data_IF_699082665825
#
_entry.id   IF_699082665825
#
_cell.length_a   1.000
_cell.length_b   1.000
_cell.length_c   1.000
_cell.angle_alpha   90.00
_cell.angle_beta   90.00
_cell.angle_gamma   90.00
#
_symmetry.space_group_name_H-M   'P 1'
#
loop_
_entity.id
_entity.type
_entity.pdbx_description
1 polymer ?
#
# COMPACT_ATOMS: atom_id res chain seq x y z
N UNK A 1 31.13 -0.57 6.84
CA UNK A 1 29.16 -0.72 7.10
C UNK A 1 28.89 0.43 7.78
N UNK A 2 27.56 1.17 7.17
CA UNK A 2 27.14 2.61 7.63
C UNK A 2 26.47 2.15 9.01
N UNK A 3 27.36 2.87 10.07
CA UNK A 3 25.86 2.60 11.39
C UNK A 3 24.98 3.02 11.30
N UNK A 4 24.26 2.08 12.49
CA UNK A 4 22.33 1.95 11.99
C UNK A 4 22.19 2.85 12.97
N UNK A 5 20.97 3.83 12.80
CA UNK A 5 20.90 5.12 13.61
C UNK A 5 19.87 4.70 14.72
N UNK A 6 19.64 5.29 15.20
CA UNK A 6 18.37 4.96 16.48
C UNK A 6 16.99 4.62 15.65
N UNK A 7 17.12 5.57 15.06
CA UNK A 7 15.80 5.66 14.11
C UNK A 7 15.77 3.84 12.91
N UNK A 8 16.43 3.59 12.56
CA UNK A 8 16.82 3.02 11.99
C UNK A 8 16.52 1.54 12.27
N UNK A 9 16.96 1.24 13.64
CA UNK A 9 16.61 0.15 14.73
C UNK A 9 15.62 0.36 15.15
N UNK A 10 14.89 1.29 15.09
CA UNK A 10 13.46 1.20 15.81
C UNK A 10 12.63 1.06 14.37
N UNK A 11 12.95 1.41 13.59
CA UNK A 11 11.87 1.36 12.01
C UNK A 11 12.05 0.15 11.93
N UNK A 12 12.95 -0.69 11.79
CA UNK A 12 13.15 -2.33 11.54
C UNK A 12 12.33 -2.96 12.79
N UNK A 13 12.67 -3.10 14.24
CA UNK A 13 11.63 -3.65 14.87
C UNK A 13 10.33 -3.60 14.97
N UNK A 14 9.93 -2.05 14.44
CA UNK A 14 8.16 -1.47 14.50
C UNK A 14 7.89 -2.57 12.78
N UNK A 15 8.41 -2.70 11.99
CA UNK A 15 8.29 -2.83 10.86
C UNK A 15 8.24 -4.75 11.05
N UNK A 16 9.06 -5.13 11.77
CA UNK A 16 9.46 -6.78 12.05
C UNK A 16 7.82 -7.29 12.89
N UNK A 17 7.87 -5.96 14.19
CA UNK A 17 6.14 -6.27 14.52
C UNK A 17 5.33 -6.20 13.94
N UNK A 18 4.72 -5.43 12.90
CA UNK A 18 3.92 -5.27 11.92
C UNK A 18 3.46 -6.22 11.06
N UNK A 19 4.91 -6.78 10.93
CA UNK A 19 4.88 -8.41 9.88
C UNK A 19 4.18 -9.58 10.82
N UNK A 20 4.70 -9.59 11.82
CA UNK A 20 5.15 -10.94 13.14
C UNK A 20 3.31 -10.87 13.66
N UNK A 21 3.10 -9.54 14.36
CA UNK A 21 2.15 -9.78 15.22
C UNK A 21 0.84 -8.99 14.63
N UNK A 22 1.10 -7.84 14.15
CA UNK A 22 -0.53 -7.36 13.12
C UNK A 22 -0.43 -8.00 11.88
N UNK A 23 0.40 -8.94 11.61
CA UNK A 23 -0.15 -9.91 9.75
C UNK A 23 -0.03 -8.82 8.85
N UNK A 24 0.34 -7.94 8.98
CA UNK A 24 0.43 -6.85 7.45
C UNK A 24 1.31 -7.15 6.60
N UNK A 25 -0.02 -7.12 5.50
CA UNK A 25 0.10 -7.50 3.81
C UNK A 25 2.02 -7.05 3.57
N UNK A 26 3.04 -7.40 2.41
CA UNK A 26 3.72 -7.08 2.10
C UNK A 26 3.59 -5.53 1.97
N UNK A 27 2.99 -5.39 0.59
CA UNK A 27 2.65 -3.97 0.20
C UNK A 27 2.02 -2.82 1.25
N UNK A 28 1.54 -3.41 2.79
CA UNK A 28 1.23 -2.33 3.40
C UNK A 28 2.46 -1.86 4.18
N UNK A 29 3.74 -3.14 4.40
CA UNK A 29 5.09 -2.95 4.90
C UNK A 29 5.64 -2.16 3.87
N UNK A 30 5.98 -2.41 2.93
CA UNK A 30 6.24 -1.41 1.97
C UNK A 30 5.90 -0.33 1.81
N UNK A 31 4.80 0.16 2.03
CA UNK A 31 4.25 1.58 2.29
C UNK A 31 4.35 2.13 3.37
N UNK A 32 4.65 1.82 4.60
CA UNK A 32 4.74 1.91 5.72
C UNK A 32 6.37 2.27 5.93
N UNK A 33 7.41 1.18 5.09
CA UNK A 33 8.95 1.46 5.52
C UNK A 33 9.22 2.85 4.79
N UNK A 34 8.48 3.40 3.46
CA UNK A 34 8.70 4.72 2.79
C UNK A 34 8.01 5.84 3.78
N UNK A 35 6.96 5.50 4.32
CA UNK A 35 6.69 6.86 4.56
C UNK A 35 8.05 6.68 5.89
N UNK A 36 8.28 5.84 6.79
CA UNK A 36 8.78 6.03 7.63
C UNK A 36 10.29 6.82 7.28
N UNK A 37 10.83 6.10 6.05
CA UNK A 37 12.23 6.96 5.53
C UNK A 37 11.90 8.26 5.29
N UNK A 38 10.52 8.59 4.87
CA UNK A 38 10.31 10.00 4.54
C UNK A 38 10.49 10.98 6.25
N UNK A 39 10.05 10.00 7.24
CA UNK A 39 9.83 10.66 8.52
C UNK A 39 10.97 10.83 8.72
N UNK A 40 11.85 9.53 8.69
CA UNK A 40 13.55 9.90 8.88
C UNK A 40 13.99 11.05 8.28
N UNK A 41 14.08 11.14 6.91
CA UNK A 41 14.57 12.55 6.55
C UNK A 41 14.83 13.36 6.95
N UNK A 42 13.13 13.82 7.31
CA UNK A 42 12.86 14.90 7.89
C UNK A 42 13.24 15.47 9.16
N UNK A 43 13.38 14.19 10.09
CA UNK A 43 13.84 14.11 11.67
C UNK A 43 15.23 13.95 11.25
N UNK A 44 16.00 14.27 10.14
CA UNK A 44 17.99 14.25 9.97
C UNK A 44 18.23 12.93 10.60
N UNK A 45 17.43 11.78 10.82
CA UNK A 45 18.14 10.78 11.30
C UNK A 45 17.83 10.54 12.80
N UNK A 46 17.36 11.86 13.15
CA UNK A 46 17.32 11.65 14.95
C UNK A 46 16.02 10.68 15.68
N UNK A 47 16.37 10.73 16.45
CA UNK A 47 15.61 9.35 17.46
C UNK A 47 14.10 10.10 16.69
N UNK A 48 13.06 8.98 16.66
CA UNK A 48 11.86 9.39 16.73
C UNK A 48 11.14 9.60 18.20
N UNK A 49 11.77 8.48 19.16
CA UNK A 49 11.04 8.74 20.53
C UNK A 49 11.15 10.39 21.22
N UNK A 50 11.93 11.17 20.69
CA UNK A 50 11.79 12.60 20.80
C UNK A 50 10.94 13.67 20.04
N UNK A 51 10.07 12.78 18.98
CA UNK A 51 9.51 14.00 18.25
C UNK A 51 8.22 14.22 19.41
N UNK A 52 8.01 15.54 19.20
CA UNK A 52 6.42 15.72 19.57
C UNK A 52 5.47 16.00 18.93
N UNK A 53 4.47 16.45 19.28
CA UNK A 53 3.13 16.87 18.12
C UNK A 53 3.19 17.51 17.22
N UNK A 54 4.26 19.04 17.82
CA UNK A 54 4.58 20.07 16.99
C UNK A 54 5.67 19.55 15.46
N UNK A 55 6.55 18.85 16.30
CA UNK A 55 7.09 18.08 15.13
C UNK A 55 6.76 17.10 13.83
N UNK A 56 5.34 16.24 14.38
CA UNK A 56 4.73 15.96 13.61
C UNK A 56 3.74 16.60 12.85
N UNK A 57 3.29 17.44 13.61
CA UNK A 57 2.53 18.66 12.59
C UNK A 57 3.16 19.25 11.42
N UNK A 58 4.83 19.61 11.76
CA UNK A 58 5.37 20.39 10.70
C UNK A 58 6.18 19.71 9.98
N UNK A 59 6.13 18.32 10.13
CA UNK A 59 6.44 16.90 8.96
C UNK A 59 5.26 17.11 8.51
N UNK A 60 3.72 17.12 8.27
CA UNK A 60 2.44 17.02 7.43
C UNK A 60 2.67 18.36 6.30
N UNK A 61 2.44 19.34 7.29
CA UNK A 61 2.98 20.65 6.68
C UNK A 61 3.76 20.46 5.23
N UNK A 62 5.27 20.11 5.82
CA UNK A 62 6.10 19.53 5.36
C UNK A 62 5.73 18.99 3.56
N UNK A 63 5.33 17.37 3.57
CA UNK A 63 4.52 17.13 2.89
C UNK A 63 3.31 17.38 1.99
N UNK A 64 2.77 17.95 2.61
CA UNK A 64 1.43 19.00 2.04
C UNK A 64 2.46 20.30 0.88
N UNK A 65 3.12 20.64 1.39
CA UNK A 65 4.14 22.24 0.62
C UNK A 65 4.95 21.23 -0.37
N UNK A 66 5.27 20.11 0.04
CA UNK A 66 6.20 19.09 -1.40
C UNK A 66 5.19 18.54 -2.67
N UNK A 67 3.70 19.05 -1.96
CA UNK A 67 2.93 18.46 -3.45
C UNK A 67 2.06 16.91 -2.97
N UNK A 68 2.62 16.30 -2.14
CA UNK A 68 2.11 15.16 -1.98
C UNK A 68 0.17 15.10 -1.56
N UNK A 69 -0.08 14.11 -2.09
CA UNK A 69 -1.36 14.35 -2.54
C UNK A 69 -2.29 14.00 -0.76
N UNK A 70 -3.71 14.10 -0.73
CA UNK A 70 -4.14 14.13 0.65
C UNK A 70 -3.86 12.80 0.78
N UNK A 71 -4.71 11.45 0.20
CA UNK A 71 -4.51 10.54 0.41
C UNK A 71 -2.93 10.04 0.97
N UNK A 72 -2.06 9.93 0.15
CA UNK A 72 -0.56 9.80 0.88
C UNK A 72 -0.68 10.30 2.36
N UNK A 73 -0.57 11.59 2.69
CA UNK A 73 -0.72 12.43 3.43
C UNK A 73 -1.34 11.54 4.97
N UNK A 74 -2.73 11.30 4.55
CA UNK A 74 -3.70 10.15 5.36
C UNK A 74 -3.07 9.06 5.86
N UNK A 75 -2.33 8.32 4.71
CA UNK A 75 -1.83 7.04 5.21
C UNK A 75 0.04 7.30 5.96
N UNK A 76 0.29 8.94 5.66
CA UNK A 76 1.41 8.74 6.49
C UNK A 76 0.90 8.95 7.95
N UNK A 77 -0.16 9.87 8.57
CA UNK A 77 -0.42 9.98 9.67
C UNK A 77 -1.29 8.80 10.68
N UNK A 78 -1.93 7.63 9.64
CA UNK A 78 -1.63 5.96 9.49
C UNK A 78 -0.73 5.28 10.44
N UNK A 79 0.64 5.83 9.56
CA UNK A 79 1.92 4.71 9.66
C UNK A 79 2.62 5.11 11.08
N UNK A 80 2.49 6.77 11.41
CA UNK A 80 3.17 7.51 12.44
C UNK A 80 2.24 7.21 14.07
N UNK A 81 0.56 7.10 13.80
CA UNK A 81 0.08 6.55 14.61
C UNK A 81 0.31 5.50 15.19
N UNK A 82 0.71 4.28 14.35
CA UNK A 82 1.02 2.84 14.58
C UNK A 82 2.31 2.88 15.20
N UNK A 83 3.47 3.64 14.37
CA UNK A 83 4.84 3.74 14.80
C UNK A 83 4.78 4.28 16.73
N UNK A 84 4.30 5.89 16.73
CA UNK A 84 4.18 5.84 18.04
C UNK A 84 3.63 5.11 19.26
N UNK A 85 2.45 4.36 18.66
CA UNK A 85 1.39 3.38 19.91
C UNK A 85 2.35 2.20 19.95
N UNK A 86 2.99 1.79 19.21
CA UNK A 86 4.33 0.59 19.19
C UNK A 86 5.54 1.21 20.02
N UNK A 87 6.36 2.02 19.75
CA UNK A 87 6.87 3.03 20.82
C UNK A 87 6.23 2.92 22.24
N UNK A 88 4.97 3.28 22.95
CA UNK A 88 4.27 2.88 23.88
C UNK A 88 4.36 1.91 24.66
N UNK A 89 4.07 0.81 23.38
CA UNK A 89 3.89 -0.19 23.65
C UNK A 89 5.16 -0.69 24.31
N UNK A 90 6.38 -0.54 23.68
CA UNK A 90 7.40 -1.21 23.95
C UNK A 90 8.38 -0.35 25.48
N UNK A 91 7.31 0.83 25.66
CA UNK A 91 7.58 1.59 27.20
C UNK A 91 8.69 2.86 26.31
N UNK A 92 9.07 2.73 25.48
CA UNK A 92 10.12 3.69 24.95
C UNK A 92 9.74 5.21 24.99
N UNK A 93 8.25 4.99 24.88
CA UNK A 93 7.31 7.21 25.36
C UNK A 93 6.55 6.49 26.30
N UNK A 94 6.01 7.63 26.88
CA UNK A 94 4.77 7.84 27.75
C UNK A 94 3.51 7.77 27.42
N UNK A 95 3.45 8.66 26.24
CA UNK A 95 2.55 8.67 25.70
C UNK A 95 2.76 8.59 23.88
N UNK A 96 1.65 8.86 23.29
CA UNK A 96 1.87 8.57 21.70
C UNK A 96 1.22 10.35 21.36
N UNK A 97 2.66 10.79 20.70
CA UNK A 97 2.27 12.15 20.16
C UNK A 97 1.31 12.15 19.06
N UNK A 98 1.30 11.35 18.35
CA UNK A 98 0.75 10.78 16.72
C UNK A 98 -0.78 11.01 17.31
N UNK A 99 -1.23 10.82 18.56
CA UNK A 99 -2.96 10.59 18.72
C UNK A 99 -3.82 11.55 18.38
N UNK A 100 -3.48 13.05 18.37
CA UNK A 100 -3.81 14.05 17.97
C UNK A 100 -3.66 14.41 16.63
N UNK A 101 -3.22 13.96 15.97
CA UNK A 101 -2.91 14.37 14.36
C UNK A 101 -4.25 14.46 14.09
N UNK A 102 -4.60 15.50 12.94
CA UNK A 102 -5.88 15.27 12.20
C UNK A 102 -5.50 14.77 11.09
N UNK A 103 -5.94 13.70 9.90
CA UNK A 103 -6.00 13.54 9.05
C UNK A 103 -6.55 14.22 7.95
N UNK A 104 -5.78 14.84 6.60
CA UNK A 104 -6.60 15.47 5.68
C UNK A 104 -8.08 15.37 5.04
N UNK A 105 -9.11 15.89 4.86
CA UNK A 105 -9.72 15.24 4.11
C UNK A 105 -9.35 15.06 2.45
N UNK A 106 -10.25 13.29 2.51
CA UNK A 106 -9.92 12.66 1.41
C UNK A 106 -11.15 13.22 0.32
N UNK A 107 -11.20 13.76 -0.27
CA UNK A 107 -12.49 14.19 -1.29
C UNK A 107 -12.61 12.58 -1.72
N UNK A 108 -13.87 12.46 -2.07
CA UNK A 108 -14.73 11.68 -2.54
C UNK A 108 -14.33 11.33 -4.32
N UNK A 109 -13.70 10.66 -4.91
CA UNK A 109 -13.60 11.03 -6.29
C UNK A 109 -14.50 9.83 -6.14
N UNK A 110 -15.94 9.82 -7.26
CA UNK A 110 -16.31 8.85 -7.85
C UNK A 110 -15.54 7.92 -8.88
N UNK A 111 -16.12 6.77 -8.72
CA UNK A 111 -15.47 5.65 -9.67
C UNK A 111 -15.48 6.06 -10.79
N UNK A 112 -14.45 6.19 -11.55
CA UNK A 112 -14.68 6.58 -12.76
C UNK A 112 -14.86 4.83 -13.92
N UNK A 113 -16.03 5.01 -14.07
CA UNK A 113 -16.64 3.72 -14.80
C UNK A 113 -16.28 4.05 -16.41
N UNK A 114 -16.46 2.49 -17.14
CA UNK A 114 -16.66 2.44 -18.95
C UNK A 114 -18.08 2.55 -18.82
N UNK A 115 -18.66 2.92 -20.12
CA UNK A 115 -19.81 2.28 -20.54
C UNK A 115 -19.78 1.27 -21.57
N UNK A 116 -20.84 0.41 -21.67
CA UNK A 116 -20.42 -1.09 -22.10
C UNK A 116 -20.06 -1.15 -23.69
N UNK A 117 -20.12 0.25 -24.56
CA UNK A 117 -19.51 0.59 -25.81
C UNK A 117 -17.54 0.43 -25.56
N UNK A 118 -17.47 1.28 -24.80
CA UNK A 118 -15.96 1.64 -24.28
C UNK A 118 -15.43 -0.04 -23.85
N UNK A 119 -16.35 -0.61 -23.05
CA UNK A 119 -16.04 -2.14 -22.73
C UNK A 119 -15.88 -2.91 -23.62
N UNK A 120 -16.65 -2.85 -24.60
CA UNK A 120 -16.60 -3.73 -25.90
C UNK A 120 -15.33 -3.18 -27.02
N UNK A 121 -14.61 -1.95 -26.87
CA UNK A 121 -13.72 -1.59 -27.85
C UNK A 121 -12.42 -2.08 -27.27
N UNK A 122 -12.55 -1.77 -25.83
CA UNK A 122 -11.12 -2.27 -25.26
C UNK A 122 -10.66 -3.71 -25.56
N UNK A 123 -12.03 -4.80 -25.21
CA UNK A 123 -11.75 -5.96 -25.32
C UNK A 123 -11.51 -6.52 -26.68
N UNK A 124 -11.80 -5.88 -27.79
CA UNK A 124 -11.34 -5.90 -29.34
C UNK A 124 -10.32 -5.24 -29.58
N UNK A 125 -9.34 -4.44 -28.79
CA UNK A 125 -8.16 -3.50 -29.33
C UNK A 125 -7.04 -4.61 -29.39
N UNK A 126 -6.82 -5.88 -29.25
CA UNK A 126 -5.97 -6.79 -29.00
C UNK A 126 -6.23 -7.86 -30.36
N UNK A 127 -5.01 -7.11 -31.20
CA UNK A 127 -5.40 -7.95 -32.53
C UNK A 127 -5.31 -9.47 -32.31
N UNK A 128 -6.68 -10.39 -33.24
CA UNK A 128 -6.02 -11.98 -32.77
C UNK A 128 -5.26 -12.65 -33.78
N UNK A 129 -4.03 -12.13 -34.35
CA UNK A 129 -3.18 -12.63 -35.43
C UNK A 129 -2.15 -12.47 -35.13
N UNK A 130 -1.49 -12.45 -34.20
CA UNK A 130 -0.42 -12.94 -32.88
C UNK A 130 -0.33 -13.08 -31.89
N UNK A 131 0.39 -14.03 -31.13
CA UNK A 131 0.50 -14.78 -30.23
C UNK A 131 0.48 -13.59 -29.23
N UNK A 132 1.01 -12.58 -29.40
CA UNK A 132 0.75 -11.43 -28.26
C UNK A 132 -0.37 -11.00 -28.06
N UNK A 133 -1.20 -10.24 -29.12
CA UNK A 133 -2.71 -10.30 -28.97
C UNK A 133 -3.37 -10.97 -28.74
N UNK A 134 -3.33 -12.51 -28.56
CA UNK A 134 -4.22 -13.22 -28.15
C UNK A 134 -4.13 -13.75 -26.73
N UNK A 135 -2.62 -13.26 -26.33
CA UNK A 135 -2.72 -13.48 -25.03
C UNK A 135 -3.58 -12.09 -24.81
N UNK A 136 -3.25 -10.85 -24.96
CA UNK A 136 -3.38 -9.72 -24.09
C UNK A 136 -4.93 -9.96 -24.23
N UNK A 137 -5.59 -10.64 -25.17
CA UNK A 137 -7.18 -10.31 -25.38
C UNK A 137 -7.24 -11.76 -24.49
N UNK A 138 -7.30 -12.47 -24.08
CA UNK A 138 -7.53 -13.29 -23.35
C UNK A 138 -7.17 -12.55 -21.70
N UNK A 139 -6.33 -12.09 -21.73
CA UNK A 139 -5.87 -11.83 -20.35
C UNK A 139 -7.14 -10.57 -19.76
N UNK A 140 -7.46 -9.83 -20.94
CA UNK A 140 -8.85 -9.00 -20.45
C UNK A 140 -9.87 -9.50 -20.75
N UNK A 141 -10.31 -10.43 -21.37
CA UNK A 141 -11.37 -11.64 -21.10
C UNK A 141 -12.00 -11.94 -19.91
N UNK A 142 -10.75 -12.36 -19.36
CA UNK A 142 -10.77 -13.38 -18.16
C UNK A 142 -10.71 -11.85 -16.51
N UNK A 143 -10.08 -10.70 -17.00
CA UNK A 143 -10.41 -9.48 -16.21
C UNK A 143 -11.87 -9.10 -15.69
N UNK A 144 -12.64 -9.42 -17.41
CA UNK A 144 -13.92 -8.35 -17.52
C UNK A 144 -14.84 -9.67 -16.61
N UNK A 145 -14.53 -11.15 -17.23
CA UNK A 145 -15.97 -12.05 -16.96
C UNK A 145 -15.52 -12.41 -15.40
N UNK A 146 -14.49 -12.54 -15.14
CA UNK A 146 -14.22 -12.78 -13.73
C UNK A 146 -14.28 -11.95 -12.63
N UNK A 147 -13.91 -10.50 -12.88
CA UNK A 147 -13.63 -9.23 -11.82
C UNK A 147 -12.10 -9.22 -11.18
N UNK A 148 -11.17 -10.60 -11.60
CA UNK A 148 -10.34 -11.05 -10.63
C UNK A 148 -9.29 -9.65 -10.67
N UNK A 149 -8.37 -9.44 -9.69
CA UNK A 149 -7.20 -8.50 -9.78
C UNK A 149 -5.97 -8.61 -10.88
N UNK A 150 -5.45 -7.88 -10.85
CA UNK A 150 -4.42 -7.85 -11.95
C UNK A 150 -3.38 -8.83 -11.19
N UNK A 151 -2.71 -8.57 -10.27
CA UNK A 151 -2.36 -9.39 -9.43
C UNK A 151 -2.66 -11.20 -9.45
N UNK A 152 -3.94 -10.87 -9.40
CA UNK A 152 -4.01 -12.76 -8.93
C UNK A 152 -4.01 -13.13 -10.71
N UNK A 153 -4.61 -12.23 -11.56
CA UNK A 153 -4.10 -13.09 -13.17
C UNK A 153 -2.73 -13.14 -13.06
N UNK A 154 -2.05 -12.60 -13.03
CA UNK A 154 -0.16 -13.04 -13.26
C UNK A 154 0.24 -14.07 -12.45
N UNK A 155 -0.09 -14.48 -11.76
CA UNK A 155 0.18 -15.82 -11.02
C UNK A 155 -0.67 -16.86 -11.88
N UNK A 156 -1.93 -16.56 -12.64
CA UNK A 156 -2.61 -17.83 -13.12
C UNK A 156 -2.02 -18.92 -13.21
N UNK A 157 -2.16 -20.18 -13.56
CA UNK A 157 -1.67 -21.39 -14.13
C UNK A 157 -2.93 -21.91 -14.82
N UNK A 158 -2.32 -22.76 -15.86
CA UNK A 158 -3.01 -23.23 -16.46
C UNK A 158 -3.89 -24.57 -15.79
N UNK A 159 -3.11 -24.97 -14.55
CA UNK A 159 -3.72 -25.68 -14.05
C UNK A 159 -4.50 -25.19 -12.98
N UNK A 160 -4.92 -24.48 -12.90
CA UNK A 160 -5.79 -23.26 -12.28
C UNK A 160 -7.29 -23.22 -13.18
N UNK A 161 -6.99 -23.75 -14.08
CA UNK A 161 -8.23 -24.04 -15.48
C UNK A 161 -8.65 -25.14 -15.26
N UNK A 162 -10.46 -25.11 -14.92
CA UNK A 162 -11.28 -26.61 -15.04
C UNK A 162 -12.08 -26.40 -16.60
N UNK A 163 -11.07 -26.87 -17.48
CA UNK A 163 -12.34 -26.78 -18.72
C UNK A 163 -13.21 -27.36 -19.11
N UNK A 164 -13.16 -28.25 -18.49
CA UNK A 164 -14.33 -28.90 -18.33
C UNK A 164 -16.21 -28.46 -17.43
N UNK A 165 -15.57 -28.36 -16.42
CA UNK A 165 -16.01 -27.25 -15.30
C UNK A 165 -16.68 -25.80 -15.82
N UNK A 166 -15.51 -24.83 -16.64
CA UNK A 166 -15.75 -23.85 -16.79
C UNK A 166 -15.51 -23.09 -15.57
N UNK A 167 -14.59 -23.66 -14.60
CA UNK A 167 -14.69 -22.79 -12.96
C UNK A 167 -12.96 -22.89 -13.55
N UNK A 168 -12.45 -21.40 -12.86
CA UNK A 168 -11.34 -20.63 -12.35
C UNK A 168 -11.07 -20.55 -10.75
N UNK A 169 -9.94 -21.08 -10.85
CA UNK A 169 -9.14 -21.27 -8.81
C UNK A 169 -8.40 -20.29 -8.66
N UNK A 170 -8.67 -19.45 -8.36
CA UNK A 170 -8.05 -17.97 -7.69
C UNK A 170 -7.44 -18.12 -6.73
N UNK A 171 -6.16 -17.96 -6.01
CA UNK A 171 -5.83 -17.20 -4.48
C UNK A 171 -5.62 -16.18 -4.74
N UNK A 172 -6.56 -15.68 -3.91
CA UNK A 172 -6.59 -13.97 -3.27
C UNK A 172 -5.66 -13.69 -2.49
N UNK A 173 -5.92 -12.22 -1.49
CA UNK A 173 -5.49 -11.91 -0.38
C UNK A 173 -5.43 -12.56 0.65
N UNK A 174 -4.38 -13.02 1.56
CA UNK A 174 -4.47 -13.78 2.66
C UNK A 174 -4.45 -15.23 2.32
N UNK A 175 -4.20 -15.62 1.37
CA UNK A 175 -4.21 -17.14 0.89
C UNK A 175 -5.59 -17.82 0.93
N UNK A 176 -6.54 -17.03 0.57
CA UNK A 176 -8.05 -17.54 0.70
C UNK A 176 -8.68 -17.55 -0.49
#
# INVERSE_FOLDING_TARGET
>A
MAELTTFDARMRSFLHFCRNEKGLAKNSLEAYRRDLLNFSAFLKQSDPAQATLETLRSYLDHLKTSGLANRSIARHVTTLRSLFAYLVEQGDIASNPAELLTAPKIGTSLPKYLDTRAVDQLLTTPSAEDAIGLRDRAMLDLLYATGMRVSELIKLRVADLDELGGVLRVTGKGNK
#
